data_IF_236924092508
#
_entry.id   IF_236924092508
#
_cell.length_a   1.000
_cell.length_b   1.000
_cell.length_c   1.000
_cell.angle_alpha   90.00
_cell.angle_beta   90.00
_cell.angle_gamma   90.00
#
_symmetry.space_group_name_H-M   'P 1'
#
loop_
_entity.id
_entity.type
_entity.pdbx_description
1 polymer ?
#
# COMPACT_ATOMS: atom_id res chain seq x y z
N UNK A 1 -2.94 -19.37 0.29
CA UNK A 1 -3.75 -18.29 1.42
C UNK A 1 -3.58 -18.42 3.06
N UNK A 2 -2.50 -16.66 3.26
CA UNK A 2 -1.78 -16.42 3.94
C UNK A 2 -2.65 -16.57 5.34
N UNK A 3 -2.55 -17.25 6.16
CA UNK A 3 -3.33 -16.98 7.72
C UNK A 3 -2.71 -15.69 8.12
N UNK A 4 -3.25 -14.82 8.41
CA UNK A 4 -2.75 -13.65 9.03
C UNK A 4 -2.78 -13.84 10.70
N UNK A 5 -1.69 -14.38 11.33
CA UNK A 5 -2.02 -14.62 12.62
C UNK A 5 -2.79 -13.66 13.54
N UNK A 6 -3.30 -14.00 14.49
CA UNK A 6 -4.37 -12.71 15.10
C UNK A 6 -4.86 -11.96 14.48
N UNK A 7 -6.04 -12.47 13.16
CA UNK A 7 -7.19 -11.77 12.52
C UNK A 7 -8.18 -13.07 12.55
N UNK A 8 -9.21 -12.14 12.29
CA UNK A 8 -10.44 -12.50 12.14
C UNK A 8 -11.59 -12.21 10.61
N UNK A 9 -11.85 -12.96 10.05
CA UNK A 9 -12.35 -13.01 8.71
C UNK A 9 -13.80 -12.05 9.51
N UNK A 10 -14.74 -11.06 8.73
CA UNK A 10 -15.77 -10.51 9.15
C UNK A 10 -16.61 -10.00 8.19
N UNK A 11 -17.39 -9.89 8.12
CA UNK A 11 -18.35 -9.61 6.98
C UNK A 11 -18.85 -7.69 7.37
N UNK A 12 -19.27 -7.17 6.48
CA UNK A 12 -19.89 -5.68 6.76
C UNK A 12 -21.02 -5.27 7.60
N UNK A 13 -21.56 -6.36 7.91
CA UNK A 13 -22.84 -6.25 8.74
C UNK A 13 -22.43 -6.91 10.06
N UNK A 14 -21.00 -6.93 10.43
CA UNK A 14 -20.89 -7.44 11.92
C UNK A 14 -20.27 -6.57 12.51
N UNK A 15 -20.54 -6.68 13.80
CA UNK A 15 -20.30 -6.10 14.45
C UNK A 15 -19.22 -6.43 15.48
N UNK A 16 -18.10 -5.73 15.62
CA UNK A 16 -16.95 -6.22 16.96
C UNK A 16 -16.73 -5.18 18.03
N UNK A 17 -16.23 -5.52 18.67
CA UNK A 17 -15.61 -4.69 20.13
C UNK A 17 -14.48 -4.02 19.44
N UNK A 18 -14.61 -2.55 19.53
CA UNK A 18 -12.97 -1.78 19.31
C UNK A 18 -13.32 -0.65 19.88
N UNK A 19 -11.81 -0.12 20.82
CA UNK A 19 -11.94 1.20 20.91
C UNK A 19 -10.69 1.60 20.99
N UNK A 20 -10.31 3.03 19.84
CA UNK A 20 -9.03 3.11 20.02
C UNK A 20 -8.95 4.19 20.97
N UNK A 21 -7.66 3.56 22.19
CA UNK A 21 -7.32 4.37 23.44
C UNK A 21 -6.17 5.59 23.28
N UNK A 22 -5.64 5.54 21.64
CA UNK A 22 -4.64 5.92 21.40
C UNK A 22 -2.84 5.12 22.21
N UNK A 23 -3.50 4.40 22.67
CA UNK A 23 -1.56 3.47 23.61
C UNK A 23 -0.88 3.45 22.72
N UNK A 24 -0.98 3.70 21.25
CA UNK A 24 0.70 3.27 20.26
C UNK A 24 0.85 2.21 19.73
N UNK A 25 0.36 1.23 20.60
CA UNK A 25 0.61 -0.02 20.11
C UNK A 25 0.23 -0.84 18.48
N UNK A 26 -0.25 -0.64 18.01
CA UNK A 26 -0.35 -0.20 16.62
C UNK A 26 0.74 0.65 15.74
N UNK A 27 1.58 0.73 16.71
CA UNK A 27 2.61 1.88 16.24
C UNK A 27 4.60 1.02 16.46
N UNK A 28 3.90 0.00 17.35
CA UNK A 28 5.37 -0.42 17.77
C UNK A 28 5.41 -2.26 17.09
N UNK A 29 6.45 -2.47 16.67
CA UNK A 29 6.47 -3.75 16.55
C UNK A 29 6.35 -4.14 14.52
N UNK A 30 5.87 -3.07 13.88
CA UNK A 30 5.70 -2.69 12.66
C UNK A 30 6.73 -2.79 11.12
N UNK A 31 7.51 -3.63 12.23
CA UNK A 31 9.14 -3.49 10.59
C UNK A 31 7.91 -4.09 9.56
N UNK A 32 7.95 -3.92 8.38
CA UNK A 32 7.83 -4.27 7.46
C UNK A 32 6.25 -4.41 7.24
N UNK A 33 5.37 -3.92 8.01
CA UNK A 33 3.65 -4.21 8.11
C UNK A 33 2.93 -2.68 7.75
N UNK A 34 3.90 -1.84 7.84
CA UNK A 34 2.96 -0.60 7.11
C UNK A 34 2.95 -0.29 5.70
N UNK A 35 2.73 -0.66 4.98
CA UNK A 35 2.60 -0.74 3.33
C UNK A 35 2.38 0.60 2.82
N UNK A 36 3.24 1.41 2.34
CA UNK A 36 3.38 3.01 1.25
C UNK A 36 2.22 2.35 0.08
N UNK A 37 1.47 2.60 0.25
CA UNK A 37 0.93 2.57 -1.61
C UNK A 37 1.41 4.18 -2.36
N UNK A 38 1.48 4.38 -3.34
CA UNK A 38 1.54 5.38 -4.35
C UNK A 38 0.75 6.65 -3.38
N UNK A 39 -0.49 6.65 -3.27
CA UNK A 39 -1.33 7.18 -2.65
C UNK A 39 -1.04 7.90 -1.56
N UNK A 40 -0.27 7.26 -0.66
CA UNK A 40 0.13 7.20 0.49
C UNK A 40 1.39 7.74 0.18
N UNK A 41 2.30 7.75 -0.02
CA UNK A 41 3.19 8.10 0.05
C UNK A 41 3.36 9.51 -1.32
N UNK A 42 2.17 10.16 -1.98
CA UNK A 42 2.19 11.57 -2.03
C UNK A 42 1.63 12.18 -0.73
N UNK A 43 0.41 11.74 -0.41
CA UNK A 43 -0.35 12.41 0.75
C UNK A 43 0.64 12.85 2.17
N UNK A 44 1.39 11.71 2.21
CA UNK A 44 3.01 12.03 3.27
C UNK A 44 3.85 12.72 3.10
N UNK A 45 4.10 12.94 1.78
CA UNK A 45 5.22 14.03 1.02
C UNK A 45 4.34 15.16 0.84
N UNK A 46 3.54 15.51 0.40
CA UNK A 46 2.53 16.83 0.31
C UNK A 46 2.28 17.19 1.84
N UNK A 47 1.80 16.70 2.87
CA UNK A 47 2.06 16.85 4.44
C UNK A 47 3.43 17.84 5.00
N UNK A 48 4.46 16.94 4.54
CA UNK A 48 5.88 17.14 5.12
C UNK A 48 6.54 18.22 4.37
N UNK A 49 5.92 18.44 3.71
CA UNK A 49 6.57 19.85 2.83
C UNK A 49 7.39 19.27 1.50
N UNK A 50 7.75 18.21 1.17
CA UNK A 50 9.20 17.24 0.73
C UNK A 50 8.47 16.54 -0.79
N UNK A 51 9.35 16.43 -1.40
CA UNK A 51 9.25 15.81 -2.79
C UNK A 51 8.62 14.65 -2.48
N UNK A 52 8.22 13.62 -3.57
CA UNK A 52 7.49 12.35 -3.19
C UNK A 52 8.75 11.27 -3.08
N UNK A 53 9.73 11.57 -3.62
CA UNK A 53 10.83 10.95 -4.00
C UNK A 53 12.28 11.01 -2.98
N UNK A 54 11.80 11.94 -2.21
CA UNK A 54 12.54 11.78 -1.17
C UNK A 54 11.71 11.66 -0.05
N UNK A 55 10.73 11.32 0.11
CA UNK A 55 9.41 10.88 1.42
C UNK A 55 9.98 9.38 1.25
N UNK A 56 9.93 8.72 -0.22
CA UNK A 56 10.47 7.41 -0.06
C UNK A 56 11.39 7.54 0.19
N UNK A 57 12.65 8.09 -0.45
CA UNK A 57 14.18 7.47 0.16
C UNK A 57 13.94 7.42 1.70
N UNK A 58 13.65 8.95 2.55
CA UNK A 58 13.86 9.48 3.95
C UNK A 58 13.26 8.18 4.94
N UNK A 59 11.79 8.05 4.64
CA UNK A 59 10.74 7.25 5.52
C UNK A 59 10.58 5.89 5.29
N UNK A 60 11.26 5.24 4.08
CA UNK A 60 10.53 3.95 3.67
C UNK A 60 11.92 3.14 3.38
N UNK A 61 11.37 1.66 3.56
CA UNK A 61 12.51 0.40 3.04
C UNK A 61 11.36 0.13 1.83
N UNK A 62 12.63 -0.22 0.89
CA UNK A 62 11.98 -1.17 -0.06
C UNK A 62 12.30 -2.43 -0.13
N UNK A 63 11.17 -3.54 -0.22
CA UNK A 63 11.52 -4.79 -0.15
C UNK A 63 10.84 -5.74 -2.16
N UNK A 64 11.64 -6.34 -1.99
CA UNK A 64 11.43 -7.09 -3.29
C UNK A 64 10.26 -8.17 -3.05
N UNK A 65 9.16 -8.51 -3.71
CA UNK A 65 8.19 -9.98 -2.92
C UNK A 65 8.82 -10.88 -3.87
N UNK A 66 9.09 -12.42 -2.93
CA UNK A 66 10.35 -12.90 -3.19
C UNK A 66 9.75 -14.04 -4.58
N UNK A 67 8.97 -13.74 -5.22
CA UNK A 67 8.19 -14.98 -6.08
C UNK A 67 8.31 -14.15 -7.11
N UNK A 68 8.25 -12.85 -7.29
CA UNK A 68 8.01 -11.63 -8.33
C UNK A 68 8.99 -11.35 -8.55
N UNK A 69 9.70 -10.32 -7.64
CA UNK A 69 10.82 -8.86 -7.46
C UNK A 69 9.89 -7.78 -7.62
N UNK A 70 8.55 -7.99 -7.48
CA UNK A 70 8.04 -6.85 -7.50
C UNK A 70 8.44 -5.98 -6.14
N UNK A 71 8.47 -4.77 -6.54
CA UNK A 71 9.14 -3.91 -5.62
C UNK A 71 7.90 -2.99 -4.28
N UNK A 72 8.20 -3.46 -3.78
CA UNK A 72 7.11 -2.63 -2.07
C UNK A 72 7.99 -1.88 -1.41
N UNK A 73 6.94 -0.34 -0.98
CA UNK A 73 7.55 0.32 0.14
C UNK A 73 6.70 0.09 1.38
N UNK A 74 7.58 -0.03 2.77
CA UNK A 74 7.30 0.37 3.97
C UNK A 74 7.66 0.92 4.59
N UNK A 75 7.06 1.46 5.97
CA UNK A 75 7.79 2.64 6.79
C UNK A 75 8.47 2.11 7.10
N UNK A 76 9.78 3.20 7.40
CA UNK A 76 10.58 2.74 8.25
C UNK A 76 10.29 2.47 9.82
N UNK A 77 11.22 1.76 10.34
CA UNK A 77 11.01 1.96 12.07
C UNK A 77 12.04 1.90 12.95
N UNK A 78 11.84 2.73 14.15
CA UNK A 78 13.15 2.81 15.15
C UNK A 78 13.14 2.08 16.57
N UNK A 79 14.23 2.22 17.27
CA UNK A 79 14.60 1.87 18.27
C UNK A 79 13.92 0.37 18.68
N UNK A 80 14.22 -0.26 19.63
CA UNK A 80 14.04 -1.99 20.01
C UNK A 80 13.04 -2.32 19.80
N UNK A 81 12.44 -1.94 19.86
CA UNK A 81 10.57 -2.11 19.57
C UNK A 81 10.02 -1.84 18.37
N UNK A 82 10.77 -1.97 17.70
CA UNK A 82 10.85 -1.28 15.98
C UNK A 82 9.26 -0.63 15.84
N UNK A 83 9.30 0.30 16.44
CA UNK A 83 8.41 1.74 16.33
C UNK A 83 8.36 2.59 15.14
N UNK A 84 6.85 2.99 14.53
CA UNK A 84 7.34 3.39 13.31
C UNK A 84 8.03 4.62 13.65
N UNK A 85 8.51 5.19 12.55
CA UNK A 85 9.67 6.60 12.20
C UNK A 85 8.49 7.53 12.54
N UNK A 86 7.43 7.80 12.48
CA UNK A 86 6.20 9.05 12.68
C UNK A 86 5.91 8.54 14.32
N UNK A 87 6.23 7.44 14.92
CA UNK A 87 5.61 7.75 16.73
C UNK A 87 6.67 8.93 17.18
N UNK A 88 6.00 9.57 17.50
CA UNK A 88 6.71 10.52 18.77
C UNK A 88 6.12 10.73 20.29
N UNK A 89 6.40 9.97 20.96
CA UNK A 89 5.52 9.09 22.19
C UNK A 89 4.56 8.30 22.19
N UNK A 90 3.53 8.70 22.30
CA UNK A 90 2.43 7.77 21.72
C UNK A 90 1.35 8.85 21.10
N UNK A 91 1.86 9.87 19.93
CA UNK A 91 1.01 9.81 19.04
C UNK A 91 1.60 10.17 17.59
N UNK A 92 0.82 10.01 17.00
CA UNK A 92 1.32 9.97 15.81
C UNK A 92 1.45 11.48 14.99
N UNK A 93 2.54 11.72 14.66
CA UNK A 93 3.48 12.87 14.04
C UNK A 93 2.32 13.33 12.65
N UNK A 94 1.83 12.46 12.00
CA UNK A 94 1.72 12.38 10.90
C UNK A 94 -0.29 11.82 10.51
N UNK A 95 -0.79 12.01 11.99
CA UNK A 95 -2.28 11.94 12.34
C UNK A 95 -2.90 12.07 10.78
N UNK A 96 -2.91 13.44 10.22
CA UNK A 96 -3.92 13.97 9.52
C UNK A 96 -3.64 13.32 7.91
N UNK A 97 -2.27 12.84 7.56
CA UNK A 97 -1.67 12.12 6.25
C UNK A 97 -1.39 10.63 6.62
N UNK A 98 -2.36 10.16 7.45
CA UNK A 98 -2.17 8.35 8.02
C UNK A 98 -2.10 7.56 6.43
N UNK A 99 -1.06 6.45 6.46
CA UNK A 99 -1.40 5.73 5.17
C UNK A 99 -2.69 4.85 5.75
N UNK A 100 -3.27 4.58 4.38
CA UNK A 100 -4.58 4.28 4.54
C UNK A 100 -4.71 2.93 5.37
N UNK A 101 -3.49 1.82 5.22
CA UNK A 101 -3.24 0.87 6.30
C UNK A 101 -3.49 1.62 7.81
N UNK A 102 -3.42 2.39 8.19
CA UNK A 102 -3.01 3.10 9.65
C UNK A 102 -4.06 3.82 9.87
N UNK A 103 -5.60 4.02 8.69
CA UNK A 103 -6.71 4.71 8.84
C UNK A 103 -7.52 3.92 9.21
N UNK A 104 -7.47 2.59 8.62
CA UNK A 104 -8.63 1.43 8.91
C UNK A 104 -8.18 0.17 9.64
N UNK A 105 -6.80 0.77 11.10
CA UNK A 105 -6.67 -0.53 11.54
C UNK A 105 -8.11 -0.42 12.72
N UNK A 106 -8.52 -1.49 13.16
CA UNK A 106 -7.80 -2.68 13.05
C UNK A 106 -8.15 -3.36 12.51
N UNK A 107 -8.90 -2.84 10.94
CA UNK A 107 -9.57 -3.75 9.62
C UNK A 107 -8.26 -3.73 8.67
N UNK A 108 -8.30 -4.80 7.92
CA UNK A 108 -7.63 -4.99 6.75
C UNK A 108 -8.39 -5.27 5.55
N UNK A 109 -8.08 -4.94 4.44
CA UNK A 109 -9.14 -5.43 3.26
C UNK A 109 -8.03 -6.04 2.16
N UNK A 110 -8.41 -7.25 1.85
CA UNK A 110 -7.72 -7.96 0.92
C UNK A 110 -8.63 -8.17 -0.49
N UNK A 111 -8.20 -8.58 -1.28
CA UNK A 111 -9.19 -8.46 -2.68
C UNK A 111 -9.61 -10.35 -2.43
N UNK A 112 -10.85 -10.53 -3.05
CA UNK A 112 -11.00 -12.54 -3.09
C UNK A 112 -11.14 -12.76 -4.56
N UNK A 113 -11.29 -14.33 -4.91
CA UNK A 113 -10.35 -14.51 -6.13
C UNK A 113 -12.04 -14.42 -6.88
N UNK A 114 -12.98 -13.74 -6.70
CA UNK A 114 -14.29 -13.18 -7.14
C UNK A 114 -14.22 -11.91 -7.62
N UNK A 115 -13.39 -11.52 -7.23
CA UNK A 115 -13.32 -9.94 -7.85
C UNK A 115 -13.85 -8.79 -6.46
N UNK A 116 -14.21 -9.58 -5.70
CA UNK A 116 -15.12 -8.59 -4.34
C UNK A 116 -14.11 -8.69 -3.04
N UNK A 117 -14.03 -8.22 -2.42
CA UNK A 117 -13.39 -8.07 -1.16
C UNK A 117 -13.55 -8.90 0.86
N UNK A 118 -12.24 -9.39 1.05
CA UNK A 118 -12.03 -9.83 2.27
C UNK A 118 -12.04 -8.91 3.30
N UNK A 119 -12.77 -8.65 3.97
CA UNK A 119 -12.48 -8.02 5.70
C UNK A 119 -12.14 -8.84 6.60
N UNK A 120 -10.60 -8.42 7.09
CA UNK A 120 -10.68 -9.00 8.21
C UNK A 120 -10.57 -7.99 9.36
N UNK A 121 -10.05 -8.53 10.64
CA UNK A 121 -10.12 -7.62 12.12
C UNK A 121 -9.10 -8.21 12.74
N UNK A 122 -8.08 -7.09 13.31
CA UNK A 122 -7.14 -7.57 13.86
C UNK A 122 -7.51 -7.92 15.14
N UNK A 123 -7.41 -9.16 15.84
CA UNK A 123 -6.83 -9.41 17.16
C UNK A 123 -6.10 -9.33 17.97
N UNK A 124 -5.49 -8.93 17.45
CA UNK A 124 -3.67 -8.86 18.62
C UNK A 124 -3.52 -7.98 19.81
N UNK A 125 -4.10 -6.59 19.50
CA UNK A 125 -4.20 -5.66 20.99
C UNK A 125 -5.51 -6.14 21.43
N UNK A 126 -5.37 -7.15 23.03
CA UNK A 126 -6.60 -7.63 23.57
C UNK A 126 -7.48 -6.36 24.34
N UNK A 127 -6.64 -5.76 24.59
CA UNK A 127 -7.33 -4.68 25.39
C UNK A 127 -8.26 -3.60 24.64
N UNK A 128 -7.89 -3.42 22.76
CA UNK A 128 -8.86 -2.95 22.28
C UNK A 128 -10.76 -3.53 22.82
N UNK A 129 -10.37 -4.60 22.55
CA UNK A 129 -12.57 -5.62 23.00
C UNK A 129 -13.32 -4.96 24.27
N UNK A 130 -12.33 -4.67 24.94
CA UNK A 130 -13.00 -3.77 26.05
C UNK A 130 -13.99 -2.25 26.10
N UNK A 131 -13.99 -2.30 24.51
CA UNK A 131 -14.43 -0.84 23.87
C UNK A 131 -16.15 -0.81 23.17
N UNK A 132 -16.15 0.12 22.24
CA UNK A 132 -17.92 0.21 22.38
C UNK A 132 -18.16 -0.96 21.03
N UNK A 133 -18.87 -1.32 20.62
CA UNK A 133 -19.52 -1.83 19.49
C UNK A 133 -19.47 -0.96 18.49
N UNK A 134 -18.43 -1.38 17.24
CA UNK A 134 -18.12 -0.86 16.06
C UNK A 134 -19.40 -1.78 15.04
N UNK A 135 -19.23 -1.23 14.37
CA UNK A 135 -20.55 -2.08 13.02
C UNK A 135 -18.94 -1.82 11.44
N UNK A 136 -18.61 -2.99 11.30
CA UNK A 136 -18.05 -2.97 10.36
C UNK A 136 -17.98 -1.51 9.21
N UNK A 137 -19.19 -2.07 8.47
CA UNK A 137 -19.42 -1.08 7.35
C UNK A 137 -19.56 0.34 8.00
N UNK A 138 -19.94 0.93 9.19
CA UNK A 138 -19.74 2.33 9.58
C UNK A 138 -18.05 2.33 9.98
N UNK A 139 -17.45 1.63 10.31
CA UNK A 139 -16.03 2.05 10.64
C UNK A 139 -15.42 2.17 8.71
N UNK A 140 -15.72 1.28 7.58
CA UNK A 140 -15.35 1.30 6.49
C UNK A 140 -15.61 2.63 6.02
N UNK A 141 -16.88 3.00 5.96
CA UNK A 141 -17.38 4.67 5.28
C UNK A 141 -16.34 5.46 5.88
N UNK A 142 -16.51 5.71 7.31
CA UNK A 142 -15.69 6.88 8.17
C UNK A 142 -14.30 6.53 8.16
N UNK A 143 -13.84 5.53 8.09
CA UNK A 143 -12.15 5.73 7.38
C UNK A 143 -11.53 5.46 5.88
N UNK A 144 -12.49 5.08 4.94
CA UNK A 144 -12.12 5.38 3.76
C UNK A 144 -12.96 6.29 2.91
N UNK A 145 -12.31 7.38 2.39
CA UNK A 145 -13.09 8.38 1.27
C UNK A 145 -13.14 7.95 -0.03
N UNK A 146 -13.51 8.49 -0.66
CA UNK A 146 -14.05 8.30 -2.15
C UNK A 146 -13.08 7.82 -3.42
N UNK A 147 -12.01 9.07 -2.95
CA UNK A 147 -10.63 8.77 -3.29
C UNK A 147 -9.73 7.68 -2.69
N UNK A 148 -9.94 7.15 -2.07
CA UNK A 148 -9.63 5.60 -1.15
C UNK A 148 -9.59 4.78 -2.73
N UNK A 149 -11.49 4.47 -2.43
CA UNK A 149 -12.26 3.91 -2.96
C UNK A 149 -11.50 3.66 -5.33
N UNK A 150 -12.05 5.60 -5.36
CA UNK A 150 -11.82 5.48 -6.78
C UNK A 150 -9.98 5.07 -7.21
N UNK A 151 -9.15 5.13 -6.25
CA UNK A 151 -7.84 4.83 -6.43
C UNK A 151 -7.47 2.79 -6.26
N UNK A 152 -7.70 2.68 -5.13
CA UNK A 152 -8.44 1.07 -4.98
C UNK A 152 -8.94 0.33 -6.51
N UNK A 153 -9.78 1.09 -6.94
CA UNK A 153 -10.36 0.57 -8.35
C UNK A 153 -9.51 0.60 -9.66
N UNK A 154 -8.74 1.78 -9.25
CA UNK A 154 -7.66 1.98 -10.47
C UNK A 154 -6.87 1.25 -10.35
N UNK A 155 -6.35 0.95 -9.45
CA UNK A 155 -4.83 0.28 -8.84
C UNK A 155 -4.95 -0.87 -9.46
N UNK A 156 -6.50 -1.82 -8.89
CA UNK A 156 -6.86 -3.22 -9.24
C UNK A 156 -6.64 -3.16 -10.99
N UNK A 157 -7.55 -1.92 -11.55
CA UNK A 157 -7.50 -2.20 -12.90
C UNK A 157 -6.17 -2.01 -13.35
N UNK A 158 -4.70 -1.62 -13.50
CA UNK A 158 -4.14 -1.11 -13.64
C UNK A 158 -3.25 -2.50 -13.57
N UNK A 159 -3.35 -2.98 -12.32
CA UNK A 159 -2.29 -3.86 -12.00
C UNK A 159 -2.64 -4.81 -12.70
N UNK A 160 -4.43 -5.25 -13.08
CA UNK A 160 -4.58 -6.76 -14.26
C UNK A 160 -3.96 -6.28 -15.34
N UNK A 161 -3.69 -5.29 -16.11
CA UNK A 161 -3.38 -4.92 -17.24
C UNK A 161 -1.66 -5.34 -17.51
N UNK A 162 -1.01 -4.54 -15.63
CA UNK A 162 0.41 -4.33 -15.47
C UNK A 162 1.39 -5.70 -15.46
N UNK A 163 0.65 -6.03 -14.53
CA UNK A 163 1.28 -7.52 -14.05
C UNK A 163 1.76 -9.13 -15.26
N UNK A 164 0.45 -9.05 -15.96
CA UNK A 164 0.99 -9.98 -17.32
C UNK A 164 2.02 -9.35 -17.87
N UNK A 165 2.38 -8.46 -18.01
CA UNK A 165 3.95 -7.93 -18.89
C UNK A 165 5.00 -7.74 -17.95
N UNK A 166 4.51 -7.32 -16.82
CA UNK A 166 5.74 -7.45 -15.91
C UNK A 166 6.40 -8.82 -15.64
N UNK A 167 5.33 -10.02 -15.54
CA UNK A 167 5.63 -11.24 -15.21
C UNK A 167 6.15 -12.13 -16.58
N UNK A 168 5.98 -11.10 -17.66
CA UNK A 168 6.75 -11.90 -18.90
C UNK A 168 7.62 -11.39 -18.96
N UNK A 169 8.22 -10.42 -18.77
CA UNK A 169 9.53 -9.71 -18.54
C UNK A 169 10.49 -9.98 -17.66
N UNK A 170 10.28 -10.28 -16.29
CA UNK A 170 10.71 -10.57 -15.54
C UNK A 170 11.01 -12.20 -15.84
N UNK A 171 10.52 -13.08 -16.48
CA UNK A 171 11.08 -14.26 -16.92
C UNK A 171 12.02 -14.30 -18.10
N UNK A 172 11.55 -13.39 -18.95
CA UNK A 172 12.79 -13.30 -20.29
C UNK A 172 14.05 -12.48 -19.97
N UNK A 173 13.96 -11.53 -19.04
CA UNK A 173 15.14 -10.65 -18.40
C UNK A 173 16.32 -11.35 -18.06
N UNK A 174 17.26 -11.19 -17.84
CA UNK A 174 18.55 -11.77 -17.49
C UNK A 174 18.34 -10.99 -15.98
N UNK A 175 18.55 -9.83 -16.17
CA UNK A 175 18.45 -8.81 -15.11
C UNK A 175 17.01 -7.68 -14.81
N UNK A 176 16.97 -7.98 -13.87
CA UNK A 176 15.41 -7.13 -13.52
C UNK A 176 15.92 -5.84 -13.29
N UNK A 177 16.53 -5.23 -13.06
CA UNK A 177 17.40 -4.25 -12.39
C UNK A 177 16.45 -2.98 -13.09
N UNK A 178 16.64 -2.68 -14.59
CA UNK A 178 15.93 -1.67 -15.49
C UNK A 178 13.86 -2.16 -15.08
N UNK A 179 13.99 -3.10 -15.32
CA UNK A 179 12.32 -3.25 -14.85
C UNK A 179 11.86 -2.89 -13.74
N UNK A 180 12.62 -3.05 -12.33
CA UNK A 180 12.36 -2.83 -11.10
C UNK A 180 12.06 -1.35 -11.26
N UNK A 181 13.45 -0.79 -11.68
CA UNK A 181 13.65 1.00 -11.31
C UNK A 181 12.58 1.39 -12.34
N UNK A 182 11.97 0.95 -13.37
CA UNK A 182 10.76 1.37 -14.39
C UNK A 182 9.29 1.40 -13.43
N UNK A 183 9.20 0.44 -12.92
CA UNK A 183 8.05 -0.13 -11.54
C UNK A 183 8.11 1.19 -10.23
N UNK A 184 9.66 1.23 -10.12
CA UNK A 184 9.56 2.44 -8.93
C UNK A 184 9.35 3.26 -9.33
N UNK A 185 9.90 4.30 -10.66
CA UNK A 185 9.76 5.37 -11.10
C UNK A 185 7.83 5.83 -11.21
N UNK A 186 7.61 5.31 -12.37
CA UNK A 186 5.96 5.41 -12.52
C UNK A 186 5.52 5.13 -11.62
N UNK A 187 5.29 4.55 -10.53
CA UNK A 187 4.16 3.86 -9.59
C UNK A 187 4.59 5.09 -8.89
N UNK A 188 5.69 5.03 -7.94
CA UNK A 188 6.01 5.53 -6.72
C UNK A 188 6.25 6.58 -6.64
N UNK A 189 7.37 7.26 -7.45
CA UNK A 189 8.19 8.45 -7.59
C UNK A 189 7.84 9.97 -8.19
N UNK A 190 7.30 9.22 -9.32
CA UNK A 190 6.65 10.61 -10.43
C UNK A 190 5.69 11.13 -9.81
N UNK A 191 5.45 11.92 -8.84
CA UNK A 191 4.27 12.68 -8.47
C UNK A 191 4.83 13.98 -8.32
N UNK A 192 4.35 14.78 -8.32
CA UNK A 192 4.24 16.59 -8.24
C UNK A 192 3.21 16.86 -6.92
N UNK A 193 3.75 17.15 -5.55
CA UNK A 193 2.53 17.70 -4.87
C UNK A 193 1.06 18.36 -5.01
N UNK A 194 1.92 19.06 -5.91
CA UNK A 194 0.67 20.77 -6.19
C UNK A 194 -0.44 20.20 -7.62
N UNK A 195 -0.16 18.84 -7.90
CA UNK A 195 -1.07 18.27 -9.30
C UNK A 195 -1.86 17.37 -8.26
N UNK A 196 -3.17 17.42 -8.86
CA UNK A 196 -4.00 15.95 -7.86
C UNK A 196 -3.10 14.73 -8.29
N UNK A 197 -3.14 14.19 -7.18
CA UNK A 197 -3.18 12.68 -7.61
C UNK A 197 -3.60 11.39 -8.38
N UNK A 198 -5.01 11.66 -8.30
CA UNK A 198 -5.93 10.63 -9.18
C UNK A 198 -4.97 10.69 -10.72
N UNK A 199 -5.06 12.19 -10.97
CA UNK A 199 -4.82 12.57 -12.83
C UNK A 199 -3.22 11.82 -13.01
N UNK A 200 -2.92 12.29 -12.05
CA UNK A 200 -1.12 11.96 -12.13
C UNK A 200 -0.92 10.16 -12.42
N UNK A 201 -1.73 9.38 -11.40
CA UNK A 201 -1.54 8.13 -11.13
C UNK A 201 -2.11 7.65 -12.57
N UNK A 202 -3.40 8.13 -12.91
CA UNK A 202 -3.38 7.47 -14.03
C UNK A 202 -2.86 7.47 -15.45
N UNK A 203 -2.28 8.55 -16.02
CA UNK A 203 -1.22 8.72 -16.48
C UNK A 203 0.07 7.90 -15.63
N UNK A 204 0.22 7.78 -15.19
CA UNK A 204 2.16 7.23 -15.05
C UNK A 204 1.58 5.60 -15.18
N UNK A 205 0.43 5.07 -14.72
CA UNK A 205 0.08 3.55 -14.90
C UNK A 205 0.05 3.40 -16.62
N UNK A 206 -0.71 4.24 -17.27
CA UNK A 206 -0.85 4.17 -19.01
C UNK A 206 0.77 3.80 -19.44
N UNK A 207 1.69 4.80 -19.02
CA UNK A 207 2.75 5.42 -19.59
C UNK A 207 3.30 4.10 -19.31
N UNK A 208 3.84 3.48 -17.52
CA UNK A 208 4.41 2.14 -17.51
C UNK A 208 3.61 1.19 -18.48
N UNK A 209 2.53 0.98 -18.39
CA UNK A 209 1.82 -0.33 -19.61
C UNK A 209 2.89 0.16 -20.82
N UNK A 210 2.49 1.29 -21.53
CA UNK A 210 2.88 1.31 -23.05
C UNK A 210 4.90 1.11 -22.54
N UNK A 211 5.43 1.91 -21.89
CA UNK A 211 6.83 1.42 -21.72
C UNK A 211 7.31 -0.18 -21.84
N UNK A 212 6.27 -1.30 -21.00
CA UNK A 212 6.18 -2.37 -20.70
C UNK A 212 6.33 -3.07 -22.19
N UNK A 213 4.89 -2.65 -22.31
CA UNK A 213 5.01 -3.25 -23.89
C UNK A 213 5.82 -2.92 -24.72
N UNK A 214 6.22 -1.77 -24.94
CA UNK A 214 7.97 -1.87 -26.07
C UNK A 214 8.71 -2.62 -25.94
N UNK A 215 9.02 -2.71 -24.64
CA UNK A 215 10.15 -3.39 -24.25
C UNK A 215 10.08 -5.50 -24.75
N UNK A 216 8.92 -5.23 -24.50
CA UNK A 216 8.34 -6.81 -25.07
C UNK A 216 8.43 -6.95 -26.66
N UNK A 217 7.94 -5.78 -27.02
CA UNK A 217 7.76 -5.76 -28.92
C UNK A 217 9.25 -6.11 -29.27
N UNK A 218 9.90 -5.14 -28.67
CA UNK A 218 11.31 -4.95 -29.02
C UNK A 218 12.39 -6.69 -28.82
N UNK A 219 12.11 -7.12 -27.54
CA UNK A 219 12.56 -8.71 -27.25
C UNK A 219 11.97 -9.51 -28.47
N UNK A 220 11.30 -9.92 -28.60
CA UNK A 220 10.06 -10.27 -30.01
C UNK A 220 10.57 -10.39 -31.15
N UNK A 221 11.05 -8.67 -31.42
CA UNK A 221 11.59 -8.54 -33.26
C UNK A 221 13.17 -9.08 -32.94
N UNK A 222 13.65 -9.36 -31.32
CA UNK A 222 15.28 -9.13 -31.96
C UNK A 222 15.22 -11.00 -31.42
N UNK A 223 14.53 -11.87 -31.05
CA UNK A 223 14.61 -13.25 -30.09
C UNK A 223 13.35 -13.85 -30.57
N UNK A 224 12.70 -13.37 -31.73
CA UNK A 224 11.79 -14.21 -32.15
C UNK A 224 11.64 -14.72 -33.93
N UNK A 225 12.44 -14.26 -34.46
CA UNK A 225 13.05 -14.55 -35.30
C UNK A 225 13.81 -15.69 -35.95
#
# INVERSE_FOLDING_TARGET
MYEIKNSKQVELSDRVRFRCVRCAACCRNVEGAVVIEPKDGYYLAKHLGISVSTFYEKYTRMFLLEDVEFPIFTLKVTGKDKACIFLNGKRCSVQDAKPRTCKMYPFWVCPDDKGGFLYNFSTEQRHHPKGSIVKVKDWMRDNLSEEDKEFFGEETRAMSEIAPLYNILHKCLKDNTTLIEKIIFFKYFLYETDEPFMSQFKRNNRVLKDELERIINKYTDIYGG
#
